data_IF_086378931665
#
_entry.id   IF_086378931665
#
_cell.length_a   1.000
_cell.length_b   1.000
_cell.length_c   1.000
_cell.angle_alpha   90.00
_cell.angle_beta   90.00
_cell.angle_gamma   90.00
#
_symmetry.space_group_name_H-M   'P 1'
#
loop_
_entity.id
_entity.type
_entity.pdbx_description
1 polymer ?
#
# COMPACT_ATOMS: atom_id res chain seq x y z
N UNK A 1 -17.02 -17.34 -22.47
CA UNK A 1 -17.38 -18.38 -23.20
C UNK A 1 -18.45 -17.19 -24.35
N UNK A 2 -18.70 -17.64 -25.62
CA UNK A 2 -19.03 -17.24 -27.14
C UNK A 2 -20.67 -16.85 -26.79
N UNK A 3 -21.35 -16.23 -26.89
CA UNK A 3 -22.79 -16.02 -27.13
C UNK A 3 -23.68 -17.06 -28.00
N UNK A 4 -22.67 -17.25 -29.16
CA UNK A 4 -23.94 -18.17 -30.03
C UNK A 4 -23.93 -19.24 -28.69
N UNK A 5 -22.96 -20.07 -28.22
CA UNK A 5 -22.71 -21.21 -27.54
C UNK A 5 -24.19 -21.46 -26.72
N UNK A 6 -24.05 -20.24 -25.44
CA UNK A 6 -25.22 -20.08 -24.55
C UNK A 6 -26.52 -19.82 -25.61
N UNK A 7 -27.25 -19.47 -26.36
CA UNK A 7 -28.00 -19.64 -27.40
C UNK A 7 -28.50 -20.84 -27.96
N UNK A 8 -27.41 -21.50 -28.12
CA UNK A 8 -27.67 -23.36 -28.74
C UNK A 8 -28.30 -23.74 -27.92
N UNK A 9 -27.57 -23.64 -26.60
CA UNK A 9 -27.75 -24.71 -25.56
C UNK A 9 -29.44 -23.83 -24.94
N UNK A 10 -29.58 -22.93 -25.06
CA UNK A 10 -31.24 -22.51 -24.55
C UNK A 10 -32.40 -23.05 -25.14
N UNK A 11 -31.80 -23.27 -26.83
CA UNK A 11 -32.29 -23.80 -27.81
C UNK A 11 -32.80 -25.12 -27.59
N UNK A 12 -31.79 -25.87 -27.25
CA UNK A 12 -31.75 -27.43 -26.87
C UNK A 12 -32.42 -27.57 -25.38
N UNK A 13 -32.29 -26.87 -24.70
CA UNK A 13 -32.73 -26.83 -23.69
C UNK A 13 -34.64 -26.89 -23.66
N UNK A 14 -34.76 -26.01 -24.41
CA UNK A 14 -36.04 -25.87 -24.48
C UNK A 14 -37.14 -26.59 -25.26
N UNK A 15 -36.54 -27.18 -26.38
CA UNK A 15 -37.02 -28.77 -27.07
C UNK A 15 -36.76 -29.59 -26.15
N UNK A 16 -35.73 -30.15 -25.10
CA UNK A 16 -35.79 -30.96 -24.27
C UNK A 16 -37.03 -30.91 -23.33
N UNK A 17 -37.85 -29.17 -22.59
CA UNK A 17 -38.30 -29.08 -21.50
C UNK A 17 -39.63 -29.84 -22.39
N UNK A 18 -39.79 -29.42 -23.80
CA UNK A 18 -41.32 -29.46 -24.04
C UNK A 18 -41.47 -31.27 -24.41
N UNK A 19 -40.59 -32.11 -24.93
CA UNK A 19 -40.37 -33.34 -25.17
C UNK A 19 -40.95 -34.13 -23.89
N UNK A 20 -40.37 -34.12 -22.30
CA UNK A 20 -40.31 -34.02 -21.17
C UNK A 20 -42.19 -33.58 -20.87
N UNK A 21 -42.43 -32.15 -21.35
CA UNK A 21 -44.33 -31.96 -20.80
C UNK A 21 -45.21 -32.64 -21.99
N UNK A 22 -44.73 -33.66 -23.26
CA UNK A 22 -45.40 -33.97 -24.04
C UNK A 22 -45.41 -35.39 -23.82
N UNK A 23 -44.68 -35.69 -23.02
CA UNK A 23 -44.68 -37.02 -22.76
C UNK A 23 -45.45 -37.46 -20.99
N UNK A 24 -45.28 -36.01 -20.23
CA UNK A 24 -45.85 -35.85 -18.79
C UNK A 24 -47.55 -35.86 -19.36
N UNK A 25 -47.89 -35.28 -20.09
CA UNK A 25 -49.47 -35.27 -20.99
C UNK A 25 -49.65 -36.74 -21.53
N UNK A 26 -49.03 -37.56 -21.90
CA UNK A 26 -49.49 -38.53 -22.75
C UNK A 26 -49.52 -39.53 -21.52
N UNK A 27 -48.87 -39.69 -20.48
CA UNK A 27 -48.40 -40.42 -19.78
C UNK A 27 -49.59 -40.73 -18.87
N UNK A 28 -50.40 -39.32 -18.18
CA UNK A 28 -50.99 -38.60 -17.34
C UNK A 28 -52.58 -38.41 -17.95
N UNK A 29 -52.78 -38.84 -19.04
CA UNK A 29 -54.52 -38.41 -19.47
C UNK A 29 -54.87 -37.33 -19.14
N UNK A 30 -54.07 -36.34 -19.03
CA UNK A 30 -54.27 -34.38 -18.34
C UNK A 30 -54.39 -34.45 -19.62
N UNK A 31 -55.75 -33.09 -20.01
CA UNK A 31 -55.46 -32.02 -21.11
C UNK A 31 -54.00 -31.23 -20.77
N UNK A 32 -53.63 -30.87 -21.72
CA UNK A 32 -52.42 -30.26 -21.82
C UNK A 32 -52.18 -28.75 -20.67
N UNK A 33 -53.21 -27.75 -21.03
CA UNK A 33 -53.86 -26.85 -20.11
C UNK A 33 -53.53 -27.36 -18.92
N UNK A 34 -54.01 -28.47 -18.43
CA UNK A 34 -54.07 -28.84 -16.49
C UNK A 34 -52.53 -28.66 -16.36
N UNK A 35 -52.02 -29.56 -17.29
CA UNK A 35 -50.30 -29.74 -16.85
C UNK A 35 -49.56 -28.44 -17.29
N UNK A 36 -49.96 -27.75 -18.16
CA UNK A 36 -49.31 -26.49 -18.24
C UNK A 36 -49.80 -25.44 -17.34
N UNK A 37 -50.99 -25.18 -16.28
CA UNK A 37 -51.18 -24.41 -15.48
C UNK A 37 -50.64 -25.37 -14.25
N UNK A 38 -50.44 -26.24 -13.87
CA UNK A 38 -49.67 -26.86 -12.97
C UNK A 38 -47.96 -26.31 -12.46
N UNK A 39 -47.80 -26.54 -14.53
CA UNK A 39 -46.40 -25.75 -14.65
C UNK A 39 -45.89 -24.34 -14.66
N UNK A 40 -46.90 -23.64 -14.71
CA UNK A 40 -47.12 -21.88 -14.30
C UNK A 40 -46.78 -21.66 -13.05
N UNK A 41 -47.11 -22.54 -12.30
CA UNK A 41 -47.23 -22.51 -10.52
C UNK A 41 -45.55 -22.90 -10.09
N UNK A 42 -45.36 -23.93 -11.32
CA UNK A 42 -43.54 -24.13 -11.05
C UNK A 42 -42.56 -23.04 -11.52
N UNK A 43 -42.84 -22.44 -12.97
CA UNK A 43 -41.86 -21.85 -13.83
C UNK A 43 -42.25 -20.24 -13.21
N UNK A 44 -43.75 -19.70 -12.27
CA UNK A 44 -43.56 -18.35 -11.48
C UNK A 44 -42.99 -18.97 -10.15
N UNK A 45 -42.73 -19.73 -9.13
CA UNK A 45 -41.72 -20.05 -8.26
C UNK A 45 -40.46 -20.36 -8.92
N UNK A 46 -40.06 -20.85 -9.85
CA UNK A 46 -38.45 -20.80 -10.61
C UNK A 46 -38.18 -19.43 -10.79
N UNK A 47 -39.38 -18.59 -11.39
CA UNK A 47 -39.09 -17.08 -11.83
C UNK A 47 -38.99 -16.82 -10.25
N UNK A 48 -39.70 -16.63 -9.53
CA UNK A 48 -39.39 -15.84 -8.17
C UNK A 48 -38.09 -15.64 -7.66
N UNK A 49 -37.83 -17.50 -7.41
CA UNK A 49 -36.25 -17.71 -6.92
C UNK A 49 -35.29 -16.96 -7.68
N UNK A 50 -35.39 -17.32 -9.08
CA UNK A 50 -34.19 -16.80 -10.31
C UNK A 50 -34.06 -15.33 -9.86
N UNK A 51 -35.28 -14.30 -9.92
CA UNK A 51 -35.85 -12.74 -9.29
C UNK A 51 -34.82 -12.34 -8.01
N UNK A 52 -34.89 -13.19 -7.00
CA UNK A 52 -34.57 -13.10 -5.60
C UNK A 52 -32.97 -13.52 -5.39
N UNK A 53 -32.29 -14.42 -6.33
CA UNK A 53 -30.77 -14.28 -6.63
C UNK A 53 -30.01 -13.46 -7.58
N UNK A 54 -31.20 -12.67 -8.07
CA UNK A 54 -30.39 -11.92 -9.51
C UNK A 54 -30.59 -10.13 -8.13
N UNK A 55 -31.28 -10.05 -7.34
CA UNK A 55 -31.71 -9.03 -6.60
C UNK A 55 -30.44 -9.16 -5.31
N UNK A 56 -29.81 -10.83 -4.75
CA UNK A 56 -28.74 -10.81 -3.96
C UNK A 56 -27.94 -10.57 -4.51
N UNK A 57 -27.17 -11.20 -5.95
CA UNK A 57 -26.29 -10.51 -6.22
C UNK A 57 -26.33 -9.35 -7.03
N UNK A 58 -26.98 -8.72 -7.36
CA UNK A 58 -26.62 -7.17 -7.68
C UNK A 58 -26.61 -6.40 -6.42
N UNK A 59 -26.80 -6.89 -5.27
CA UNK A 59 -26.52 -6.18 -3.63
C UNK A 59 -25.16 -6.37 -3.53
N UNK A 60 -24.85 -7.26 -3.84
CA UNK A 60 -23.71 -8.10 -3.68
C UNK A 60 -22.42 -7.28 -4.29
N UNK A 61 -22.65 -7.71 -5.55
CA UNK A 61 -22.13 -6.15 -6.32
C UNK A 61 -22.33 -4.78 -6.39
N UNK A 62 -22.86 -4.57 -5.85
CA UNK A 62 -23.26 -2.75 -5.49
C UNK A 62 -22.14 -2.65 -4.13
N UNK A 63 -22.27 -3.52 -3.58
CA UNK A 63 -21.41 -3.31 -1.92
C UNK A 63 -19.75 -3.29 -3.19
N UNK A 64 -19.45 -4.28 -3.73
CA UNK A 64 -18.30 -4.71 -3.78
C UNK A 64 -17.92 -3.37 -4.96
N UNK A 65 -18.77 -2.97 -5.68
CA UNK A 65 -18.19 -1.64 -6.43
C UNK A 65 -18.18 -0.37 -5.60
N UNK A 66 -18.95 -0.34 -4.10
CA UNK A 66 -18.78 0.86 -3.71
C UNK A 66 -17.55 0.70 -2.52
N UNK A 67 -16.86 -0.56 -2.14
CA UNK A 67 -15.53 -0.42 -1.77
C UNK A 67 -15.03 -0.39 -2.56
N UNK A 68 -14.86 -0.69 -3.87
CA UNK A 68 -13.53 -0.53 -5.08
C UNK A 68 -13.25 0.98 -5.18
N UNK A 69 -14.39 1.90 -5.39
CA UNK A 69 -14.49 3.20 -5.31
C UNK A 69 -13.90 3.79 -4.45
N UNK A 70 -14.36 3.42 -2.92
CA UNK A 70 -13.61 4.19 -2.07
C UNK A 70 -12.21 3.69 -1.60
N UNK A 71 -11.80 2.39 -2.30
CA UNK A 71 -10.33 2.12 -1.92
C UNK A 71 -9.13 2.66 -3.15
N UNK A 72 -10.10 3.43 -4.45
CA UNK A 72 -9.71 4.28 -5.25
C UNK A 72 -9.19 5.48 -4.86
N UNK A 73 -10.24 5.99 -4.05
CA UNK A 73 -10.30 7.37 -3.07
C UNK A 73 -9.13 6.73 -2.29
N UNK A 74 -8.78 6.60 -1.22
CA UNK A 74 -7.60 5.91 -0.74
C UNK A 74 -6.33 5.70 -1.14
N UNK A 75 -6.19 5.06 -2.22
CA UNK A 75 -5.09 4.75 -3.45
C UNK A 75 -4.87 6.69 -3.93
N UNK A 76 -5.43 7.32 -3.97
CA UNK A 76 -5.32 8.25 -4.53
C UNK A 76 -5.20 9.47 -3.62
N UNK A 77 -5.54 9.29 -2.12
CA UNK A 77 -4.88 10.26 -0.81
C UNK A 77 -3.08 9.49 -0.75
N UNK A 78 -2.80 8.38 -0.95
CA UNK A 78 -1.91 7.74 -0.47
C UNK A 78 -1.04 8.56 -1.40
N UNK A 79 -1.50 8.51 -2.64
CA UNK A 79 -0.64 9.28 -3.86
C UNK A 79 -0.40 10.74 -3.44
N UNK A 80 -1.15 11.33 -3.11
CA UNK A 80 -0.71 12.82 -2.06
C UNK A 80 0.43 12.69 -1.50
N UNK A 81 0.06 11.71 -0.10
CA UNK A 81 1.46 11.32 -0.31
C UNK A 81 2.47 11.24 0.20
N UNK A 82 2.38 10.00 -1.00
CA UNK A 82 3.83 10.07 -1.97
C UNK A 82 4.62 10.73 -2.52
N UNK A 83 3.57 11.87 -3.37
CA UNK A 83 4.05 13.22 -3.79
C UNK A 83 4.46 14.25 -2.74
N UNK A 84 4.04 14.28 -1.73
CA UNK A 84 4.73 14.74 -0.33
C UNK A 84 5.92 14.14 0.10
N UNK A 85 5.84 12.90 0.28
CA UNK A 85 7.26 12.42 0.82
C UNK A 85 8.57 12.76 -0.45
N UNK A 86 8.03 13.08 -1.91
CA UNK A 86 9.17 13.42 -2.45
C UNK A 86 9.45 15.25 -2.54
N UNK A 87 8.52 15.60 -2.46
CA UNK A 87 8.69 16.96 -1.91
C UNK A 87 9.51 17.60 -0.46
N UNK A 88 9.22 17.10 0.44
CA UNK A 88 10.17 16.74 1.32
C UNK A 88 11.48 15.98 1.84
N UNK A 89 11.87 15.39 0.85
CA UNK A 89 12.93 14.55 0.58
C UNK A 89 14.01 15.27 -0.38
N UNK A 90 13.39 15.60 -1.30
CA UNK A 90 13.91 16.29 -2.73
C UNK A 90 13.86 17.74 -3.01
N UNK A 91 15.11 18.64 -3.73
CA UNK A 91 14.51 19.79 -3.91
C UNK A 91 14.23 19.70 -5.14
N UNK A 92 13.96 21.10 -6.57
CA UNK A 92 13.67 21.03 -7.50
C UNK A 92 14.18 20.64 -8.70
N UNK A 93 15.71 20.27 -8.22
CA UNK A 93 16.45 19.84 -9.12
C UNK A 93 16.34 17.61 -8.92
N UNK A 94 16.46 17.27 -7.78
CA UNK A 94 16.14 15.87 -7.36
C UNK A 94 17.14 15.84 -6.62
N UNK A 95 18.10 16.60 -5.94
CA UNK A 95 19.02 16.90 -4.91
C UNK A 95 18.31 16.13 -3.44
N UNK A 96 19.15 15.75 -2.32
CA UNK A 96 18.81 15.51 -1.21
C UNK A 96 18.56 16.92 -0.34
N UNK A 97 17.35 17.39 0.06
CA UNK A 97 17.01 17.87 1.26
C UNK A 97 17.92 17.74 2.40
N UNK A 98 18.67 18.50 3.10
CA UNK A 98 19.33 18.28 4.08
C UNK A 98 18.77 19.07 5.19
N UNK A 99 17.02 18.93 5.35
CA UNK A 99 16.33 19.79 6.59
C UNK A 99 15.71 18.52 7.56
N UNK A 100 15.91 18.87 8.72
CA UNK A 100 14.82 18.35 9.82
C UNK A 100 13.46 17.97 9.61
N UNK A 101 13.22 19.26 9.53
CA UNK A 101 11.67 19.45 9.68
C UNK A 101 10.78 18.77 8.52
N UNK A 102 11.60 18.88 7.08
CA UNK A 102 11.28 18.52 5.79
C UNK A 102 11.46 16.80 6.10
N UNK A 103 12.15 16.24 6.83
CA UNK A 103 12.72 14.81 6.89
C UNK A 103 11.33 14.13 8.02
N UNK A 104 11.09 15.08 8.84
CA UNK A 104 9.87 14.59 9.50
C UNK A 104 8.54 14.37 8.84
N UNK A 105 8.36 15.25 8.23
CA UNK A 105 6.97 15.54 7.53
C UNK A 105 6.87 14.08 6.82
N UNK A 106 8.08 13.89 5.97
CA UNK A 106 8.17 12.65 5.12
C UNK A 106 8.12 11.57 5.73
N UNK A 107 8.72 11.07 6.65
CA UNK A 107 8.37 10.16 7.61
C UNK A 107 7.25 10.36 8.45
N UNK A 108 6.71 11.02 8.27
CA UNK A 108 5.14 11.12 9.24
C UNK A 108 4.00 10.40 7.43
N UNK A 109 4.10 11.10 6.38
CA UNK A 109 3.80 10.93 5.30
C UNK A 109 3.50 9.37 5.03
N UNK A 110 4.71 8.66 4.86
CA UNK A 110 5.37 7.58 4.91
C UNK A 110 4.31 7.06 5.72
N UNK A 111 3.99 7.09 6.91
CA UNK A 111 3.47 6.43 8.05
C UNK A 111 1.89 6.10 7.88
N UNK A 112 1.57 7.45 7.49
CA UNK A 112 0.30 7.44 7.12
C UNK A 112 -0.08 6.80 5.91
N UNK A 113 0.26 6.82 5.06
CA UNK A 113 0.53 6.00 3.52
C UNK A 113 0.52 4.97 3.75
N UNK A 114 1.52 4.28 5.02
CA UNK A 114 1.31 2.38 4.97
C UNK A 114 0.33 2.54 6.56
N UNK A 115 -0.59 3.20 7.11
CA UNK A 115 -1.50 2.77 7.46
C UNK A 115 -3.01 2.96 6.46
N UNK A 116 -2.80 3.76 5.68
CA UNK A 116 -4.01 3.61 4.39
C UNK A 116 -3.77 2.52 3.19
N UNK A 117 -2.18 2.09 3.06
CA UNK A 117 -2.72 0.98 2.43
C UNK A 117 -3.02 -0.28 3.20
N UNK A 118 -2.88 -0.25 4.56
CA UNK A 118 -3.31 -1.67 4.93
C UNK A 118 -4.60 -1.94 4.88
N UNK A 119 -5.29 -1.05 5.28
CA UNK A 119 -7.02 -0.66 4.94
C UNK A 119 -7.51 -1.01 3.62
N UNK A 120 -6.42 -0.51 2.44
CA UNK A 120 -6.78 -1.16 1.03
C UNK A 120 -6.92 -2.15 0.85
N UNK A 121 -5.30 -2.95 1.10
CA UNK A 121 -5.10 -4.58 0.91
C UNK A 121 -6.45 -5.20 2.30
N UNK A 122 -6.75 -4.99 3.03
CA UNK A 122 -7.75 -5.82 4.03
C UNK A 122 -9.07 -5.57 2.51
N UNK A 123 -9.40 -4.55 2.34
CA UNK A 123 -10.64 -4.45 1.39
C UNK A 123 -10.18 -5.99 0.08
N UNK A 124 -9.42 -5.13 -0.68
CA UNK A 124 -8.78 -6.08 -1.98
C UNK A 124 -9.45 -7.31 -1.28
N UNK A 125 -8.33 -7.97 -0.44
CA UNK A 125 -8.85 -9.32 0.30
C UNK A 125 -10.25 -9.91 0.34
N UNK A 126 -11.09 -9.06 1.17
CA UNK A 126 -12.27 -8.97 1.31
C UNK A 126 -13.25 -9.35 0.35
N UNK A 127 -12.98 -8.58 -0.79
CA UNK A 127 -13.90 -8.41 -2.10
C UNK A 127 -13.40 -9.28 -3.41
N UNK A 128 -12.38 -10.31 -3.22
CA UNK A 128 -11.59 -10.62 -4.50
C UNK A 128 -11.06 -9.30 -5.50
N UNK A 129 -10.67 -8.10 -4.99
CA UNK A 129 -10.21 -7.08 -5.72
C UNK A 129 -8.56 -7.01 -6.03
N UNK A 130 -7.96 -7.76 -6.42
CA UNK A 130 -6.72 -8.34 -6.89
C UNK A 130 -5.30 -6.59 -7.77
N UNK A 131 -6.92 -5.90 -8.56
CA UNK A 131 -6.55 -4.76 -9.15
C UNK A 131 -6.05 -3.74 -8.12
N UNK A 132 -6.42 -3.76 -7.07
CA UNK A 132 -6.20 -2.87 -5.84
C UNK A 132 -4.65 -2.56 -5.53
N UNK A 133 -4.57 -4.15 -4.87
CA UNK A 133 -3.25 -4.95 -4.08
C UNK A 133 -2.05 -3.72 -5.75
N UNK A 134 -2.57 -4.13 -7.07
CA UNK A 134 -1.53 -3.94 -7.69
C UNK A 134 -1.11 -2.68 -8.15
N UNK A 135 -2.33 -1.83 -7.84
CA UNK A 135 -2.48 -0.62 -8.08
C UNK A 135 -1.35 0.36 -7.34
N UNK A 136 -2.05 0.05 -5.90
CA UNK A 136 -1.38 -0.05 -4.71
C UNK A 136 0.94 -0.16 -4.86
N UNK A 137 0.58 -1.36 -4.66
CA UNK A 137 1.90 -1.73 -5.31
C UNK A 137 2.94 -0.73 -5.80
N UNK A 138 2.26 -0.93 -7.10
CA UNK A 138 2.49 0.23 -8.41
C UNK A 138 2.87 1.73 -7.71
N UNK A 139 2.20 2.09 -7.01
CA UNK A 139 2.47 3.68 -7.17
C UNK A 139 3.73 3.48 -5.33
N UNK A 140 3.60 2.74 -4.43
CA UNK A 140 4.47 2.72 -3.66
C UNK A 140 5.80 2.12 -3.91
N UNK A 141 6.36 1.61 -4.56
CA UNK A 141 7.16 0.82 -5.79
C UNK A 141 8.23 1.95 -6.80
N UNK A 142 6.60 2.81 -7.39
CA UNK A 142 7.70 4.13 -7.78
C UNK A 142 8.48 5.33 -7.13
N UNK A 143 8.19 5.29 -5.77
CA UNK A 143 8.45 6.79 -4.94
C UNK A 143 9.72 5.36 -4.29
N UNK A 144 9.81 4.45 -3.49
CA UNK A 144 10.65 3.89 -2.96
C UNK A 144 11.72 3.78 -4.48
N UNK A 145 11.47 3.28 -5.67
CA UNK A 145 12.50 3.43 -6.11
C UNK A 145 13.36 4.70 -6.53
N UNK A 146 12.45 5.65 -6.75
CA UNK A 146 12.52 7.10 -6.83
C UNK A 146 13.36 7.55 -5.97
N UNK A 147 13.42 7.28 -4.26
CA UNK A 147 13.93 7.68 -3.17
C UNK A 147 15.47 6.61 -3.10
N UNK A 148 15.45 5.81 -3.62
CA UNK A 148 16.45 4.99 -3.92
C UNK A 148 17.88 5.19 -4.79
N UNK A 149 16.80 5.79 -5.76
CA UNK A 149 17.41 6.45 -6.66
C UNK A 149 18.41 7.97 -6.72
N UNK A 150 17.49 8.45 -5.82
CA UNK A 150 18.46 9.81 -5.31
C UNK A 150 19.31 10.22 -4.09
N UNK A 151 18.66 9.34 -3.29
CA UNK A 151 19.35 9.42 -1.65
C UNK A 151 20.85 8.12 -1.55
N UNK A 152 20.77 7.62 -2.24
CA UNK A 152 22.35 6.74 -2.59
C UNK A 152 23.05 7.22 -3.27
N UNK A 153 24.91 7.65 -3.14
CA UNK A 153 25.39 7.89 -3.38
C UNK A 153 25.81 6.77 -4.38
N UNK A 154 26.20 7.25 -5.27
CA UNK A 154 26.57 6.29 -7.10
C UNK A 154 28.24 6.48 -7.00
N UNK A 155 29.00 5.35 -6.79
CA UNK A 155 29.99 5.33 -7.69
C UNK A 155 30.69 3.42 -7.61
N UNK A 156 31.28 3.94 -9.42
CA UNK A 156 30.85 2.57 -9.72
C UNK A 156 30.55 1.29 -9.62
N UNK A 157 29.08 1.86 -9.90
CA UNK A 157 28.00 1.13 -10.46
C UNK A 157 27.52 0.72 -8.95
N UNK A 158 28.05 1.22 -7.95
CA UNK A 158 27.64 0.99 -6.32
C UNK A 158 27.12 1.74 -6.06
N UNK A 159 25.88 1.71 -5.16
CA UNK A 159 25.00 2.55 -4.49
C UNK A 159 25.61 2.68 -2.93
N UNK A 160 26.13 3.72 -2.28
CA UNK A 160 26.47 3.98 -1.03
C UNK A 160 25.75 4.93 -0.53
N UNK A 161 25.66 4.81 1.42
CA UNK A 161 24.46 5.37 2.08
C UNK A 161 24.42 7.49 1.48
N UNK A 162 24.19 8.12 1.77
CA UNK A 162 24.68 9.50 2.17
C UNK A 162 25.87 9.93 3.16
N UNK A 163 26.87 10.62 2.99
CA UNK A 163 27.85 10.63 3.58
C UNK A 163 27.80 11.21 5.11
N UNK A 164 28.28 10.91 6.31
CA UNK A 164 27.94 11.30 7.58
C UNK A 164 27.52 12.87 7.86
N UNK A 165 28.31 13.70 7.12
CA UNK A 165 28.49 15.06 6.61
C UNK A 165 26.92 15.66 6.86
N UNK A 166 26.03 14.57 6.25
CA UNK A 166 24.63 15.03 5.74
C UNK A 166 23.43 15.06 6.74
N UNK A 167 23.90 14.05 7.57
CA UNK A 167 23.10 13.95 8.88
C UNK A 167 22.91 15.26 9.52
N UNK A 168 23.93 16.31 10.07
CA UNK A 168 24.16 17.17 10.84
C UNK A 168 23.37 18.57 10.17
N UNK A 169 22.47 18.54 9.20
CA UNK A 169 21.54 19.45 8.62
C UNK A 169 22.47 20.36 8.07
N UNK A 170 23.82 20.21 7.55
CA UNK A 170 24.45 21.94 7.17
C UNK A 170 24.56 21.40 5.34
N UNK A 171 24.25 22.82 4.85
CA UNK A 171 23.91 22.82 3.90
C UNK A 171 24.23 22.77 2.59
N UNK A 172 25.69 22.85 2.89
CA UNK A 172 27.31 22.67 1.97
C UNK A 172 27.50 21.17 2.45
N UNK A 173 26.84 20.41 3.20
CA UNK A 173 27.57 19.13 3.53
C UNK A 173 27.99 18.41 2.61
N UNK A 174 28.16 18.24 1.28
CA UNK A 174 28.62 18.04 -0.20
C UNK A 174 30.35 18.42 -0.01
N UNK A 175 30.48 19.29 0.41
CA UNK A 175 32.22 19.79 0.57
C UNK A 175 32.65 20.03 2.27
N UNK A 176 31.90 19.73 2.95
CA UNK A 176 32.48 19.61 4.10
C UNK A 176 32.91 18.12 4.49
N UNK A 177 34.05 18.12 5.71
CA UNK A 177 34.23 16.58 6.42
C UNK A 177 33.17 16.33 7.36
N UNK A 178 33.52 15.42 8.14
CA UNK A 178 32.35 15.25 9.28
C UNK A 178 32.45 15.87 9.92
N UNK A 179 33.92 16.50 10.52
CA UNK A 179 34.36 17.10 11.68
C UNK A 179 33.70 18.39 11.63
N UNK A 180 34.14 18.91 10.28
CA UNK A 180 33.81 20.27 9.72
C UNK A 180 32.01 20.90 10.36
N UNK A 181 31.31 19.71 9.63
CA UNK A 181 30.07 19.72 9.59
C UNK A 181 29.38 19.61 11.28
N UNK A 182 30.17 18.61 11.90
CA UNK A 182 29.93 18.75 13.07
C UNK A 182 30.13 19.71 14.15
N UNK A 183 31.01 20.63 13.95
CA UNK A 183 31.60 21.98 14.43
C UNK A 183 30.41 23.08 13.98
N UNK A 184 29.75 22.65 12.72
CA UNK A 184 28.94 23.79 12.61
C UNK A 184 27.95 23.68 13.11
N UNK A 185 27.13 22.39 13.25
CA UNK A 185 26.09 21.64 13.44
C UNK A 185 25.73 22.39 15.25
N UNK A 186 27.01 22.04 16.15
CA UNK A 186 27.27 22.72 17.27
C UNK A 186 27.41 24.30 17.32
N UNK A 187 28.02 25.04 16.49
CA UNK A 187 28.06 26.16 16.23
C UNK A 187 26.23 26.92 16.43
N UNK A 188 25.60 26.43 15.46
CA UNK A 188 24.01 26.62 15.37
C UNK A 188 22.74 26.02 16.53
N UNK A 189 23.29 24.97 17.42
CA UNK A 189 22.68 24.53 17.88
C UNK A 189 22.51 25.45 19.73
N UNK A 190 21.58 26.14 19.71
CA UNK A 190 22.07 26.85 21.17
C UNK A 190 20.73 26.77 22.25
N UNK A 191 21.21 25.68 22.77
CA UNK A 191 20.30 25.60 24.53
C UNK A 191 19.87 24.35 23.80
N UNK A 192 19.56 23.09 24.89
CA UNK A 192 18.71 21.96 24.55
C UNK A 192 17.82 21.59 25.99
N UNK A 193 16.36 21.25 25.84
CA UNK A 193 15.58 20.77 26.60
C UNK A 193 14.99 19.05 26.18
N UNK A 194 14.76 18.31 27.39
CA UNK A 194 14.40 16.91 27.47
C UNK A 194 12.74 17.21 27.06
N UNK A 195 12.68 16.29 26.09
CA UNK A 195 10.61 15.99 25.69
C UNK A 195 10.65 14.87 25.94
N UNK A 196 9.72 13.85 25.56
CA UNK A 196 8.78 12.95 26.76
C UNK A 196 8.68 12.26 25.90
N UNK A 197 9.33 10.99 25.22
CA UNK A 197 9.18 9.68 24.55
C UNK A 197 8.31 9.65 23.27
N UNK A 198 6.99 10.04 23.13
CA UNK A 198 5.94 9.86 22.29
C UNK A 198 5.30 10.83 20.86
N UNK A 199 6.33 12.07 21.13
CA UNK A 199 5.74 13.08 19.71
C UNK A 199 7.28 12.69 18.80
N UNK A 200 6.38 12.95 17.60
CA UNK A 200 7.42 13.07 16.78
C UNK A 200 7.67 14.88 16.52
N UNK A 201 7.59 15.67 17.45
CA UNK A 201 7.66 16.75 17.44
C UNK A 201 9.15 17.75 17.40
N UNK A 202 9.71 18.34 16.46
CA UNK A 202 10.56 18.88 16.22
C UNK A 202 11.40 19.63 17.02
N UNK A 203 12.51 19.24 17.79
CA UNK A 203 13.27 19.88 18.54
C UNK A 203 13.68 21.19 18.18
N UNK A 204 13.42 22.39 18.88
CA UNK A 204 13.45 23.73 18.37
C UNK A 204 15.04 24.05 18.42
N UNK A 205 15.80 24.21 17.50
CA UNK A 205 17.53 24.93 17.38
C UNK A 205 18.04 23.59 17.16
N UNK A 206 17.62 22.45 16.84
CA UNK A 206 18.59 21.72 16.10
C UNK A 206 18.36 21.05 14.56
N UNK A 207 20.11 21.32 14.27
CA UNK A 207 20.27 20.87 13.09
C UNK A 207 20.03 19.58 12.54
N UNK A 208 20.66 18.29 13.39
CA UNK A 208 20.84 16.85 13.23
C UNK A 208 19.53 16.80 12.59
N UNK A 209 19.43 15.99 11.59
CA UNK A 209 18.27 14.84 11.14
C UNK A 209 17.48 13.90 12.05
N UNK A 210 16.28 13.80 12.51
CA UNK A 210 15.89 12.78 13.31
C UNK A 210 16.23 11.51 12.83
N UNK A 211 16.69 10.80 13.83
CA UNK A 211 17.05 9.26 13.89
C UNK A 211 15.84 8.34 13.36
N UNK A 212 14.74 8.67 14.11
CA UNK A 212 13.59 8.33 13.67
C UNK A 212 12.81 8.36 12.28
N UNK A 213 12.93 9.61 11.97
CA UNK A 213 12.37 9.95 10.37
C UNK A 213 13.35 9.21 9.27
N UNK A 214 14.58 9.33 9.75
CA UNK A 214 15.71 8.67 8.72
C UNK A 214 15.90 7.28 8.67
N UNK A 215 15.05 6.08 10.13
CA UNK A 215 14.57 5.13 9.41
C UNK A 215 13.79 4.80 9.14
N UNK A 216 12.43 5.18 8.76
CA UNK A 216 10.98 5.19 8.37
C UNK A 216 11.43 5.38 7.09
N UNK A 217 11.97 6.26 6.22
CA UNK A 217 12.64 6.67 5.12
C UNK A 217 13.16 5.28 4.36
N UNK A 218 14.27 4.77 5.17
CA UNK A 218 15.24 3.67 4.78
C UNK A 218 14.15 2.52 4.84
N UNK A 219 13.53 2.29 6.01
CA UNK A 219 12.66 1.27 5.69
C UNK A 219 11.50 1.40 5.16
N UNK A 220 10.65 2.00 4.33
CA UNK A 220 10.15 2.42 3.05
C UNK A 220 10.82 2.24 2.02
N UNK A 221 12.15 3.09 1.65
CA UNK A 221 12.73 2.65 0.61
C UNK A 221 12.65 1.05 0.39
N UNK A 222 13.20 0.31 1.27
CA UNK A 222 13.46 -1.39 1.22
C UNK A 222 12.31 -2.35 0.89
N UNK A 223 11.55 -1.59 1.91
CA UNK A 223 10.26 -2.28 1.74
C UNK A 223 9.71 -3.69 2.20
N UNK A 224 9.01 -4.28 2.15
CA UNK A 224 8.52 -5.23 2.74
C UNK A 224 9.22 -7.14 2.32
N UNK A 225 9.45 -7.12 1.15
CA UNK A 225 9.91 -7.72 -0.12
C UNK A 225 11.13 -8.80 0.05
N UNK A 226 12.23 -8.38 0.93
CA UNK A 226 13.46 -8.43 1.41
C UNK A 226 14.05 -9.19 3.07
N UNK A 227 12.59 -9.91 3.59
CA UNK A 227 13.30 -10.02 4.81
C UNK A 227 14.12 -11.59 4.65
N UNK A 228 14.38 -12.56 3.65
CA UNK A 228 15.37 -13.67 3.91
C UNK A 228 17.14 -13.14 4.13
N UNK A 229 17.30 -11.60 4.50
CA UNK A 229 18.35 -11.63 5.21
C UNK A 229 18.29 -10.99 6.61
N UNK A 230 17.05 -10.48 7.23
CA UNK A 230 16.61 -10.33 8.56
C UNK A 230 15.96 -10.97 9.17
N UNK A 231 16.23 -12.25 9.24
CA UNK A 231 14.87 -13.67 9.75
C UNK A 231 15.67 -13.56 11.28
N UNK A 232 16.85 -12.92 11.85
CA UNK A 232 17.03 -12.89 13.01
C UNK A 232 16.48 -11.49 13.81
N UNK A 233 15.65 -11.14 13.20
CA UNK A 233 14.85 -10.02 13.84
C UNK A 233 13.09 -10.34 14.39
N UNK A 234 13.02 -10.68 15.42
CA UNK A 234 11.53 -10.33 15.77
C UNK A 234 11.02 -9.32 15.85
N UNK A 235 9.67 -9.40 15.60
CA UNK A 235 8.85 -8.41 15.86
C UNK A 235 8.58 -7.65 17.34
N UNK A 236 9.19 -8.81 18.49
CA UNK A 236 8.83 -8.64 19.76
C UNK A 236 9.48 -7.89 20.27
N UNK A 237 10.96 -8.28 19.98
CA UNK A 237 12.20 -7.64 20.33
C UNK A 237 12.24 -5.83 20.28
N UNK A 238 11.21 -5.47 19.26
CA UNK A 238 11.22 -4.32 18.74
C UNK A 238 9.56 -4.11 18.59
N UNK A 239 9.65 -3.13 19.30
CA UNK A 239 8.51 -1.44 19.09
C UNK A 239 9.42 -0.31 18.41
N UNK A 240 11.17 -1.20 18.89
CA UNK A 240 11.92 0.10 18.91
C UNK A 240 13.64 -0.71 18.46
N UNK A 241 13.53 -0.22 17.21
CA UNK A 241 15.49 -0.40 16.58
C UNK A 241 16.37 0.08 17.63
N UNK A 242 17.64 -0.79 17.64
CA UNK A 242 18.67 -1.22 16.54
C UNK A 242 19.52 -2.80 16.77
N UNK A 243 20.01 -2.88 15.98
CA UNK A 243 20.59 -2.56 14.93
C UNK A 243 20.90 -4.06 14.13
N UNK A 244 21.64 -4.76 13.45
CA UNK A 244 22.91 -4.43 12.96
C UNK A 244 23.75 -4.81 11.83
N UNK A 245 24.27 -3.99 10.56
CA UNK A 245 24.88 -4.98 10.03
C UNK A 245 24.14 -5.11 8.44
N UNK A 246 24.17 -4.48 6.99
CA UNK A 246 25.48 -3.53 6.71
C UNK A 246 25.56 -1.94 6.39
N UNK A 247 24.82 -1.83 7.67
CA UNK A 247 24.58 -0.27 7.92
C UNK A 247 25.90 0.27 8.27
N UNK A 248 27.08 0.35 7.67
CA UNK A 248 28.17 1.11 7.93
C UNK A 248 28.11 2.72 8.53
N UNK A 249 27.29 3.46 7.63
CA UNK A 249 26.71 4.64 7.88
C UNK A 249 26.01 5.11 9.44
N UNK A 250 25.30 3.91 9.81
CA UNK A 250 24.99 4.22 11.54
C UNK A 250 25.60 3.72 12.37
N UNK A 251 26.88 2.87 12.09
CA UNK A 251 27.38 2.47 13.37
C UNK A 251 28.36 3.30 13.91
N UNK A 252 28.92 4.64 13.27
CA UNK A 252 29.65 5.65 14.25
C UNK A 252 28.84 6.04 15.41
N UNK A 253 27.28 6.39 15.53
CA UNK A 253 27.13 6.99 16.81
C UNK A 253 26.56 5.60 17.55
N UNK A 254 27.07 4.75 17.62
CA UNK A 254 27.19 3.85 18.53
C UNK A 254 28.67 3.51 19.75
N UNK A 255 29.57 4.30 18.91
CA UNK A 255 30.64 4.08 19.38
C UNK A 255 31.13 5.37 21.33
N UNK A 256 30.30 6.31 20.59
CA UNK A 256 30.76 7.96 21.46
C UNK A 256 29.91 7.23 23.20
N UNK A 257 29.73 6.69 24.05
CA UNK A 257 29.27 5.94 25.09
C UNK A 257 30.22 4.99 25.70
N UNK A 258 30.90 5.18 25.21
CA UNK A 258 32.21 4.39 26.26
C UNK A 258 32.94 5.44 27.58
#
# INVERSE_FOLDING_TARGET
MSRYITQICLVFAGFYLFAILFSAVESSSQDLISVLNSLGSFVSAGGALAAILAVIQVARNREADSKYNSSLDMITQINTYLDDVVHCLFDNHGKPKNDRVEWIQAARAILDSEELAKQVLVIAKKYELPELETQLNAKMNRVRLHIYKNLCVKSDNRSGSLPPSFFFGVADWEEKSFEDAEYEANRLNSICYRHNGREVTPIWGSTELDKRSVFVVGRFMIGHGHRTSLESISDELYGEIPEFGPYEGMAIYLKEST
#
